data_IF_686283803298
#
_entry.id   IF_686283803298
#
_cell.length_a   1.000
_cell.length_b   1.000
_cell.length_c   1.000
_cell.angle_alpha   90.00
_cell.angle_beta   90.00
_cell.angle_gamma   90.00
#
_symmetry.space_group_name_H-M   'P 1'
#
loop_
_entity.id
_entity.type
_entity.pdbx_description
1 polymer ?
#
# COMPACT_ATOMS: atom_id res chain seq x y z
N UNK A 1 17.09 -7.27 -10.57
CA UNK A 1 17.29 -6.22 -9.13
C UNK A 1 17.50 -7.08 -8.59
N UNK A 2 18.67 -7.38 -7.35
CA UNK A 2 18.88 -7.70 -5.93
C UNK A 2 19.39 -6.93 -5.17
N UNK A 3 18.89 -6.51 -3.87
CA UNK A 3 19.94 -5.35 -3.02
C UNK A 3 20.91 -6.08 -2.03
N UNK A 4 22.04 -5.37 -2.56
CA UNK A 4 23.28 -5.50 -1.73
C UNK A 4 23.21 -4.62 -0.75
N UNK A 5 23.65 -3.50 -0.37
CA UNK A 5 23.75 -2.55 0.83
C UNK A 5 22.76 -1.44 0.67
N UNK A 6 23.02 -1.10 1.69
CA UNK A 6 22.44 0.59 2.42
C UNK A 6 23.40 1.57 2.94
N UNK A 7 22.96 2.80 2.22
CA UNK A 7 24.52 3.74 2.66
C UNK A 7 23.68 4.40 2.87
N UNK A 8 24.79 6.13 3.89
CA UNK A 8 23.79 6.92 3.91
C UNK A 8 22.20 7.25 4.36
N UNK A 9 22.11 6.33 4.95
CA UNK A 9 21.11 6.71 5.59
C UNK A 9 20.94 7.63 6.49
N UNK A 10 19.99 8.43 6.49
CA UNK A 10 19.08 9.77 7.22
C UNK A 10 17.84 9.53 7.64
N UNK A 11 17.82 9.29 9.07
CA UNK A 11 16.32 9.23 9.70
C UNK A 11 15.20 10.32 9.24
N UNK A 12 14.09 10.36 9.21
CA UNK A 12 12.81 11.11 9.22
C UNK A 12 11.83 10.61 10.23
N UNK A 13 12.07 11.38 11.34
CA UNK A 13 10.83 11.30 12.74
C UNK A 13 9.39 11.67 11.61
N UNK A 14 8.97 11.46 12.69
CA UNK A 14 7.24 10.48 11.75
C UNK A 14 6.72 11.81 12.44
N UNK A 15 6.13 12.64 13.35
CA UNK A 15 6.19 14.09 13.82
C UNK A 15 6.96 14.95 13.91
N UNK A 16 6.99 16.10 13.96
CA UNK A 16 7.46 17.41 14.92
C UNK A 16 7.09 17.84 15.18
N UNK A 17 7.94 18.26 15.92
CA UNK A 17 7.12 19.22 17.07
C UNK A 17 7.64 21.23 16.99
N UNK A 18 8.43 21.22 15.90
CA UNK A 18 9.83 22.21 15.41
C UNK A 18 8.42 22.84 14.12
N UNK A 19 8.12 24.05 13.76
CA UNK A 19 7.34 24.04 12.13
C UNK A 19 9.01 24.30 11.82
N UNK A 20 8.98 23.82 10.29
CA UNK A 20 10.17 24.17 9.39
C UNK A 20 10.50 22.64 9.23
N UNK A 21 10.75 21.69 10.36
CA UNK A 21 11.48 21.06 9.84
C UNK A 21 10.28 19.54 8.84
N UNK A 22 11.62 18.55 8.39
CA UNK A 22 11.10 17.46 7.58
C UNK A 22 10.24 15.94 8.14
N UNK A 23 9.34 15.67 8.09
CA UNK A 23 8.57 14.93 8.24
C UNK A 23 7.93 13.57 7.68
N UNK A 24 8.06 12.92 7.73
CA UNK A 24 7.07 11.94 7.42
C UNK A 24 5.37 12.10 7.06
N UNK A 25 4.94 12.75 8.35
CA UNK A 25 3.74 13.72 7.79
C UNK A 25 3.29 14.93 6.92
N UNK A 26 4.62 15.58 7.64
CA UNK A 26 4.92 16.79 6.17
C UNK A 26 4.54 16.25 5.09
N UNK A 27 6.04 15.66 4.40
CA UNK A 27 6.29 14.76 3.12
C UNK A 27 4.70 14.27 2.54
N UNK A 28 4.05 13.41 3.76
CA UNK A 28 2.49 12.96 2.85
C UNK A 28 1.52 14.28 2.34
N UNK A 29 1.80 15.26 3.53
CA UNK A 29 0.63 16.11 3.25
C UNK A 29 1.34 17.33 2.09
N UNK A 30 2.40 16.94 1.85
CA UNK A 30 2.76 17.81 -0.27
C UNK A 30 2.92 16.69 -0.86
N UNK A 31 2.30 15.51 -0.57
CA UNK A 31 2.10 14.83 -1.84
C UNK A 31 0.97 15.24 -3.12
N UNK A 32 0.96 15.87 -4.51
CA UNK A 32 0.15 15.73 -5.32
C UNK A 32 -0.47 14.50 -5.53
N UNK A 33 -1.69 14.27 -6.61
CA UNK A 33 -2.04 13.55 -7.00
C UNK A 33 -1.86 14.01 -8.92
N UNK A 34 -0.97 13.03 -9.01
CA UNK A 34 -0.70 13.11 -10.63
C UNK A 34 -1.43 13.93 -11.54
N UNK A 35 -1.13 14.41 -12.14
CA UNK A 35 -2.47 14.80 -13.47
C UNK A 35 -3.88 15.59 -13.12
N UNK A 36 -4.24 15.65 -11.80
CA UNK A 36 -4.95 16.09 -11.36
C UNK A 36 -4.65 17.38 -10.81
N UNK A 37 -5.63 18.79 -10.99
CA UNK A 37 -5.61 19.84 -10.10
C UNK A 37 -7.25 20.73 -10.08
N UNK A 38 -7.12 21.06 -9.16
CA UNK A 38 -8.33 21.79 -8.79
C UNK A 38 -8.86 22.88 -9.55
N UNK A 39 -10.23 23.52 -8.87
CA UNK A 39 -10.53 24.53 -9.77
C UNK A 39 -9.88 25.56 -10.18
N UNK A 40 -9.17 26.04 -9.03
CA UNK A 40 -8.11 27.09 -9.67
C UNK A 40 -6.43 27.14 -10.17
N UNK A 41 -5.99 25.69 -10.53
CA UNK A 41 -4.88 24.78 -11.07
C UNK A 41 -4.15 24.66 -10.19
N UNK A 42 -4.32 24.18 -9.06
CA UNK A 42 -3.74 23.97 -7.81
C UNK A 42 -3.56 22.45 -8.18
N UNK A 43 -2.36 21.89 -7.77
CA UNK A 43 -2.46 20.10 -7.89
C UNK A 43 -3.15 19.69 -6.28
N UNK A 44 -4.02 19.01 -6.79
CA UNK A 44 -4.74 18.28 -5.37
C UNK A 44 -3.97 17.24 -4.57
N UNK A 45 -4.01 17.40 -3.30
CA UNK A 45 -3.18 17.00 -2.67
C UNK A 45 -4.23 16.20 -1.53
N UNK A 46 -4.17 14.94 -1.70
CA UNK A 46 -5.21 14.07 -0.87
C UNK A 46 -5.04 13.85 0.98
N UNK A 47 -4.22 14.03 1.02
CA UNK A 47 -3.49 14.37 2.83
C UNK A 47 -3.52 15.65 3.22
N UNK A 48 -4.29 16.57 2.42
CA UNK A 48 -3.48 18.03 3.31
C UNK A 48 -4.45 18.68 4.46
N UNK A 49 -5.47 17.63 4.41
CA UNK A 49 -6.43 17.91 5.76
C UNK A 49 -6.59 16.52 6.55
N UNK A 50 -6.46 15.46 6.19
CA UNK A 50 -6.16 14.03 6.71
C UNK A 50 -5.55 14.21 8.10
N UNK A 51 -5.83 12.82 8.58
CA UNK A 51 -5.38 12.70 9.90
C UNK A 51 -4.45 11.27 9.78
N UNK A 52 -3.13 11.74 10.08
CA UNK A 52 -2.05 11.01 9.60
C UNK A 52 -1.32 10.41 11.38
N UNK A 53 -1.38 8.84 11.60
CA UNK A 53 -0.69 8.82 12.71
C UNK A 53 -0.13 7.28 12.30
N UNK A 54 0.97 7.32 13.13
CA UNK A 54 1.68 6.03 13.61
C UNK A 54 1.12 5.09 14.90
N UNK A 55 0.91 4.06 13.91
CA UNK A 55 -0.19 2.90 14.32
C UNK A 55 0.53 1.43 15.00
N UNK A 56 0.64 1.24 15.91
CA UNK A 56 1.62 -0.56 16.12
C UNK A 56 0.40 -1.77 16.23
N UNK A 57 0.50 -2.08 15.42
CA UNK A 57 -0.73 -3.12 14.66
C UNK A 57 -0.32 -4.77 15.48
N UNK A 58 -1.09 -5.13 16.16
CA UNK A 58 -0.87 -6.92 16.82
C UNK A 58 -0.93 -8.01 15.91
N UNK A 59 -0.58 -9.05 15.71
CA UNK A 59 -0.18 -9.75 14.61
C UNK A 59 -1.75 -10.38 13.87
N UNK A 60 -2.93 -9.99 14.95
CA UNK A 60 -4.05 -10.10 14.91
C UNK A 60 -4.55 -9.29 13.94
N UNK A 61 -4.29 -8.12 13.91
CA UNK A 61 -4.67 -6.79 13.16
C UNK A 61 -3.78 -7.00 11.87
N UNK A 62 -2.79 -7.28 11.99
CA UNK A 62 -1.99 -7.87 10.67
C UNK A 62 -2.60 -8.72 9.87
N UNK A 63 -3.06 -9.76 10.35
CA UNK A 63 -3.69 -10.65 9.29
C UNK A 63 -4.99 -10.05 8.91
N UNK A 64 -5.87 -9.37 9.70
CA UNK A 64 -6.87 -8.60 8.85
C UNK A 64 -6.44 -7.93 7.58
N UNK A 65 -5.28 -7.19 7.48
CA UNK A 65 -5.20 -6.66 6.57
C UNK A 65 -5.03 -7.41 5.32
N UNK A 66 -4.80 -8.96 5.44
CA UNK A 66 -4.41 -9.90 4.40
C UNK A 66 -5.30 -9.85 3.25
N UNK A 67 -6.80 -8.92 3.15
CA UNK A 67 -7.60 -9.03 2.53
C UNK A 67 -7.81 -7.45 2.13
N UNK A 68 -7.52 -7.77 0.90
CA UNK A 68 -6.83 -6.58 0.15
C UNK A 68 -7.04 -6.59 -1.08
N UNK A 69 -7.62 -5.46 -2.14
CA UNK A 69 -8.34 -5.21 -3.71
C UNK A 69 -6.72 -5.52 -4.22
N UNK A 70 -5.24 -5.84 -3.77
CA UNK A 70 -4.24 -6.17 -4.18
C UNK A 70 -3.96 -7.92 -3.93
N UNK A 71 -4.09 -9.19 -3.77
CA UNK A 71 -4.34 -10.66 -3.23
C UNK A 71 -2.94 -10.67 -3.51
N UNK A 72 -2.02 -10.44 -4.57
CA UNK A 72 -0.74 -10.88 -5.35
C UNK A 72 0.30 -9.88 -4.26
N UNK A 73 1.03 -10.89 -4.33
CA UNK A 73 2.58 -10.69 -3.23
C UNK A 73 3.71 -11.65 -3.66
N UNK A 74 4.55 -11.10 -4.31
CA UNK A 74 5.41 -11.86 -5.31
C UNK A 74 6.46 -12.80 -3.88
N UNK A 75 7.22 -13.96 -3.80
CA UNK A 75 7.93 -14.54 -3.21
C UNK A 75 9.38 -13.88 -3.21
N UNK A 76 9.46 -13.60 -4.51
CA UNK A 76 11.30 -12.41 -4.85
C UNK A 76 10.88 -11.30 -3.82
N UNK A 77 9.63 -10.27 -3.87
CA UNK A 77 9.67 -9.40 -3.54
C UNK A 77 10.20 -9.16 -1.34
N UNK A 78 9.09 -10.53 -0.84
CA UNK A 78 9.20 -10.76 0.12
C UNK A 78 10.80 -11.34 1.15
N UNK A 79 11.63 -11.78 -0.13
CA UNK A 79 13.05 -12.36 -0.22
C UNK A 79 13.86 -11.11 -0.08
N UNK A 80 13.16 -10.11 -0.74
CA UNK A 80 13.98 -8.49 -0.65
C UNK A 80 13.59 -8.03 0.85
N UNK A 81 12.39 -8.15 1.09
CA UNK A 81 11.81 -7.57 2.45
C UNK A 81 12.63 -8.16 3.61
N UNK A 82 13.08 -9.46 3.63
CA UNK A 82 14.17 -10.20 4.34
C UNK A 82 15.26 -9.58 4.36
N UNK A 83 15.91 -9.56 3.13
CA UNK A 83 17.38 -8.70 2.94
C UNK A 83 17.43 -7.50 3.62
N UNK A 84 16.41 -6.55 3.28
CA UNK A 84 16.30 -5.31 3.34
C UNK A 84 16.43 -5.16 5.57
N UNK A 85 15.75 -6.13 6.22
CA UNK A 85 15.81 -6.15 7.53
C UNK A 85 17.01 -6.87 7.76
N UNK A 86 17.61 -7.57 7.16
CA UNK A 86 19.10 -7.99 7.66
C UNK A 86 19.70 -6.59 7.74
N UNK A 87 19.74 -5.90 6.63
CA UNK A 87 20.58 -4.49 5.81
C UNK A 87 20.36 -3.87 7.17
N UNK A 88 19.27 -3.18 7.44
CA UNK A 88 18.99 -2.01 8.32
C UNK A 88 19.43 -2.84 9.94
N UNK A 89 19.25 -4.22 10.24
CA UNK A 89 19.71 -4.48 11.51
C UNK A 89 21.11 -4.20 11.28
N UNK A 90 22.15 -4.73 10.64
CA UNK A 90 23.69 -4.35 10.39
C UNK A 90 24.17 -3.19 10.81
N UNK A 91 23.32 -2.77 10.14
CA UNK A 91 23.79 -0.41 10.10
C UNK A 91 23.19 -0.20 11.43
N UNK A 92 22.61 -1.01 12.16
CA UNK A 92 21.92 -0.35 13.43
C UNK A 92 20.77 0.11 13.41
N UNK A 93 19.95 0.39 12.74
CA UNK A 93 18.42 0.86 13.15
C UNK A 93 17.17 0.10 12.93
N UNK A 94 16.39 0.73 13.08
CA UNK A 94 14.92 0.15 13.15
C UNK A 94 14.58 -1.10 12.15
N UNK A 95 14.07 -2.03 12.85
CA UNK A 95 13.51 -3.31 12.01
C UNK A 95 12.66 -2.10 10.70
N UNK A 96 12.77 -2.68 9.76
CA UNK A 96 11.61 -2.61 8.50
C UNK A 96 10.08 -2.44 8.97
N UNK A 97 10.26 -3.78 9.36
CA UNK A 97 8.86 -4.22 9.77
C UNK A 97 8.29 -3.17 11.52
N UNK A 98 9.10 -2.73 11.83
CA UNK A 98 8.48 -1.81 13.32
C UNK A 98 9.07 -0.73 13.10
N UNK A 99 9.47 -0.09 12.09
CA UNK A 99 9.42 0.96 12.02
C UNK A 99 8.78 2.51 12.52
N UNK A 100 9.84 3.09 13.20
CA UNK A 100 9.36 3.88 14.36
C UNK A 100 9.36 5.67 13.40
N UNK A 101 9.94 5.64 12.48
CA UNK A 101 10.37 6.84 11.66
C UNK A 101 10.53 6.60 10.33
N UNK A 102 10.75 7.14 9.47
CA UNK A 102 11.45 7.15 7.52
C UNK A 102 12.86 7.19 7.85
N UNK A 103 13.42 6.71 6.55
CA UNK A 103 14.72 6.86 6.54
C UNK A 103 14.97 7.20 5.14
N UNK A 104 15.38 8.00 4.69
CA UNK A 104 16.08 8.12 2.81
C UNK A 104 17.43 7.20 3.79
N UNK A 105 17.57 6.62 2.70
CA UNK A 105 18.37 5.97 1.97
C UNK A 105 19.38 5.63 0.59
N UNK A 106 20.78 5.54 0.40
CA UNK A 106 21.05 5.20 -0.72
C UNK A 106 21.19 3.62 -1.14
N UNK A 107 20.34 2.69 -1.73
CA UNK A 107 20.79 1.70 -1.78
C UNK A 107 21.05 1.28 -2.86
N UNK A 108 21.86 0.12 -3.11
CA UNK A 108 23.29 -0.48 -4.07
C UNK A 108 22.54 -1.95 -4.32
N UNK A 109 21.89 -1.72 -5.74
CA UNK A 109 21.12 -3.13 -6.28
C UNK A 109 22.08 -3.24 -7.37
N UNK A 110 22.52 -5.07 -7.48
CA UNK A 110 22.60 -5.51 -8.64
C UNK A 110 21.20 -5.58 -9.57
N UNK A 111 21.36 -5.17 -11.00
CA UNK A 111 20.44 -5.20 -12.47
C UNK A 111 21.57 -5.59 -13.43
N UNK A 112 20.97 -7.38 -13.96
CA UNK A 112 21.74 -7.47 -14.88
C UNK A 112 23.12 -7.57 -14.58
N UNK A 113 23.54 -8.22 -13.41
CA UNK A 113 25.27 -8.07 -13.24
C UNK A 113 25.69 -6.62 -12.67
N UNK A 114 24.91 -5.40 -13.09
CA UNK A 114 25.78 -4.28 -12.82
C UNK A 114 25.35 -3.52 -11.43
N UNK A 115 26.20 -3.47 -10.63
CA UNK A 115 25.98 -2.24 -9.05
C UNK A 115 25.52 -1.08 -9.48
N UNK A 116 24.23 -0.61 -9.41
CA UNK A 116 23.60 0.72 -9.28
C UNK A 116 23.24 1.31 -8.08
N UNK A 117 23.36 2.45 -8.02
CA UNK A 117 22.88 3.02 -6.82
C UNK A 117 21.91 4.19 -7.07
N UNK A 118 21.16 3.80 -6.32
CA UNK A 118 19.75 4.43 -6.19
C UNK A 118 19.09 5.28 -4.71
N UNK A 119 18.74 6.64 -4.91
CA UNK A 119 17.75 7.35 -3.61
C UNK A 119 16.79 6.68 -3.32
N UNK A 120 16.57 6.12 -2.07
CA UNK A 120 15.39 4.91 -1.70
C UNK A 120 14.71 6.34 0.40
N UNK A 121 13.45 5.82 -0.16
CA UNK A 121 12.89 6.77 1.55
C UNK A 121 11.67 5.37 1.99
N UNK A 122 12.22 4.86 2.92
CA UNK A 122 11.35 3.72 3.60
C UNK A 122 10.57 4.38 4.75
N UNK A 123 9.18 4.21 4.98
CA UNK A 123 7.93 5.00 5.51
C UNK A 123 7.44 3.62 6.15
N UNK A 124 7.17 3.71 7.44
CA UNK A 124 5.83 2.55 8.10
C UNK A 124 4.91 2.31 7.14
N UNK A 125 4.38 1.12 6.43
CA UNK A 125 3.55 0.71 5.62
C UNK A 125 2.22 1.49 5.93
N UNK A 126 1.68 2.06 4.83
CA UNK A 126 0.38 2.87 4.56
C UNK A 126 -0.86 2.20 4.31
N UNK A 127 -1.80 2.43 5.62
CA UNK A 127 -3.05 2.13 5.26
C UNK A 127 -4.25 3.10 5.82
N UNK A 128 -4.92 3.60 4.98
CA UNK A 128 -5.61 4.49 4.47
C UNK A 128 -6.86 3.69 4.86
N UNK A 129 -8.02 4.43 5.55
CA UNK A 129 -9.33 4.18 5.98
C UNK A 129 -10.15 5.02 4.75
N UNK A 130 -10.77 4.06 4.06
CA UNK A 130 -11.70 4.47 2.96
C UNK A 130 -13.25 3.94 3.52
N UNK A 131 -13.79 4.52 2.88
CA UNK A 131 -15.61 4.78 2.97
C UNK A 131 -15.50 3.58 2.15
N UNK A 132 -16.30 2.28 2.18
CA UNK A 132 -16.94 1.30 1.58
C UNK A 132 -18.54 1.82 1.09
N UNK A 133 -18.72 2.10 -0.05
CA UNK A 133 -20.41 2.73 -0.46
C UNK A 133 -21.09 1.46 -0.02
N UNK A 134 -21.74 1.02 1.39
CA UNK A 134 -23.06 0.09 1.51
C UNK A 134 -23.94 0.24 0.78
N UNK A 135 -24.17 -0.03 -0.39
CA UNK A 135 -25.36 -0.24 -0.96
C UNK A 135 -26.68 -2.05 -0.66
N UNK A 136 -27.51 -1.28 0.21
CA UNK A 136 -27.74 -2.40 0.52
C UNK A 136 -27.90 -3.58 -0.05
N UNK A 137 -28.19 -4.63 -0.19
CA UNK A 137 -28.23 -5.48 -0.16
C UNK A 137 -29.51 -5.78 0.83
N UNK A 138 -30.63 -6.58 0.50
CA UNK A 138 -31.87 -7.00 1.41
C UNK A 138 -32.10 -7.23 2.50
N UNK A 139 -30.25 -7.42 3.31
CA UNK A 139 -30.04 -8.64 4.14
C UNK A 139 -28.92 -7.53 5.13
N UNK A 140 -28.70 -6.46 4.99
CA UNK A 140 -27.41 -6.11 5.19
C UNK A 140 -26.27 -7.00 5.21
N UNK A 141 -25.87 -6.91 3.99
CA UNK A 141 -24.31 -7.53 4.15
C UNK A 141 -24.08 -6.54 2.37
N UNK A 142 -22.71 -6.31 2.28
CA UNK A 142 -21.99 -5.60 1.38
C UNK A 142 -22.23 -6.88 -0.20
N UNK A 143 -23.09 -5.96 -1.17
CA UNK A 143 -23.12 -6.66 -2.46
C UNK A 143 -22.29 -6.24 -2.89
N UNK A 144 -20.89 -7.48 -3.16
CA UNK A 144 -20.02 -7.34 -4.16
C UNK A 144 -20.53 -7.55 -5.54
N UNK A 145 -21.42 -8.16 -5.98
CA UNK A 145 -21.94 -8.38 -7.09
C UNK A 145 -22.16 -7.08 -8.42
N UNK A 146 -22.94 -5.77 -7.02
CA UNK A 146 -23.04 -4.64 -7.53
C UNK A 146 -21.68 -3.47 -7.57
N UNK A 147 -21.23 -4.27 -6.52
CA UNK A 147 -19.80 -3.06 -6.30
C UNK A 147 -18.76 -3.18 -7.52
N UNK A 148 -18.64 -4.13 -8.57
CA UNK A 148 -17.38 -5.56 -9.04
C UNK A 148 -17.98 -4.89 -10.34
N UNK A 149 -19.29 -5.03 -10.41
CA UNK A 149 -20.38 -4.98 -11.96
C UNK A 149 -19.28 -6.07 -12.68
N UNK A 150 -18.64 -6.88 -12.07
CA UNK A 150 -18.26 -8.53 -12.62
C UNK A 150 -18.85 -10.27 -12.13
N UNK A 151 -18.94 -11.11 -12.75
CA UNK A 151 -19.53 -12.06 -12.14
C UNK A 151 -18.48 -12.88 -12.04
N UNK A 152 -17.97 -13.33 -10.87
CA UNK A 152 -16.93 -13.98 -10.37
C UNK A 152 -17.15 -15.65 -10.07
N UNK A 153 -16.53 -16.63 -11.34
CA UNK A 153 -15.95 -17.73 -10.92
C UNK A 153 -15.22 -18.03 -9.80
N UNK A 154 -16.00 -18.95 -8.36
CA UNK A 154 -15.13 -19.07 -7.44
C UNK A 154 -14.52 -17.85 -6.85
N UNK A 155 -15.03 -17.34 -5.99
CA UNK A 155 -14.26 -16.36 -5.19
C UNK A 155 -14.79 -16.59 -3.92
N UNK A 156 -13.56 -17.06 -3.08
CA UNK A 156 -13.75 -17.10 -1.23
C UNK A 156 -13.50 -16.05 -0.79
N UNK A 157 -15.18 -15.08 -0.05
CA UNK A 157 -14.76 -14.10 0.19
C UNK A 157 -14.67 -14.08 2.11
N UNK A 158 -14.31 -13.18 2.40
CA UNK A 158 -13.58 -12.35 3.35
C UNK A 158 -14.39 -12.65 4.38
N UNK A 159 -14.97 -13.89 5.27
CA UNK A 159 -15.64 -14.04 6.48
C UNK A 159 -15.68 -12.79 7.16
N UNK A 160 -14.54 -12.43 7.60
CA UNK A 160 -14.91 -11.48 8.57
C UNK A 160 -15.92 -9.77 8.31
N UNK A 161 -16.35 -10.00 6.68
CA UNK A 161 -17.26 -8.91 6.24
C UNK A 161 -18.38 -9.38 6.22
N UNK A 162 -18.69 -10.83 6.37
CA UNK A 162 -19.70 -11.69 6.19
C UNK A 162 -20.38 -11.46 8.23
N UNK A 163 -19.60 -11.17 8.90
CA UNK A 163 -19.65 -11.47 10.06
C UNK A 163 -20.29 -9.45 11.09
N UNK A 164 -20.18 -8.43 9.96
CA UNK A 164 -20.50 -7.42 10.17
C UNK A 164 -22.29 -7.13 10.06
N UNK A 165 -23.04 -7.33 10.92
CA UNK A 165 -24.43 -6.86 11.21
C UNK A 165 -24.90 -5.50 11.33
N UNK A 166 -24.56 -4.86 9.65
CA UNK A 166 -24.87 -3.45 9.19
C UNK A 166 -26.44 -3.02 9.35
N UNK A 167 -26.48 -2.72 10.69
CA UNK A 167 -28.30 -1.64 10.53
C UNK A 167 -28.43 -1.11 9.65
N UNK A 168 -29.87 -1.13 9.61
CA UNK A 168 -30.48 -0.38 8.02
C UNK A 168 -30.38 1.21 7.58
N UNK A 169 -29.87 1.93 8.58
CA UNK A 169 -29.07 3.18 8.46
C UNK A 169 -27.66 3.75 8.45
N UNK A 170 -26.23 2.65 7.81
CA UNK A 170 -25.34 2.57 7.39
C UNK A 170 -25.17 2.50 5.96
N UNK A 171 -24.52 4.03 5.47
CA UNK A 171 -24.44 4.04 3.64
C UNK A 171 -22.99 3.84 3.59
N UNK A 172 -22.31 3.89 4.60
CA UNK A 172 -20.84 3.70 4.27
C UNK A 172 -19.99 2.71 5.19
N UNK A 173 -19.02 1.94 5.23
CA UNK A 173 -18.34 1.47 6.42
C UNK A 173 -16.74 1.86 6.24
N UNK A 174 -15.95 2.59 7.13
CA UNK A 174 -14.88 2.20 7.14
C UNK A 174 -13.93 1.56 6.86
N UNK A 175 -13.33 1.00 6.08
CA UNK A 175 -12.32 0.09 5.95
C UNK A 175 -10.59 0.29 5.23
N UNK A 176 -9.80 -0.31 6.49
CA UNK A 176 -8.61 0.38 6.09
C UNK A 176 -8.16 -0.68 4.68
N UNK A 177 -7.69 0.16 4.09
CA UNK A 177 -7.00 -0.20 2.97
C UNK A 177 -5.44 -0.60 2.46
N UNK A 178 -4.59 -1.10 2.16
CA UNK A 178 -3.00 -1.16 2.37
C UNK A 178 -2.70 -0.23 1.09
N UNK A 179 -2.45 0.75 1.05
CA UNK A 179 -2.14 1.93 -0.15
C UNK A 179 -0.52 1.28 -0.30
N UNK A 180 0.57 1.14 0.73
CA UNK A 180 1.86 0.72 0.31
C UNK A 180 2.23 -0.10 1.58
N UNK A 181 2.88 -0.60 1.18
CA UNK A 181 4.17 -1.77 2.00
C UNK A 181 3.20 -3.05 1.84
N UNK A 182 2.12 -3.87 1.33
CA UNK A 182 1.66 -5.00 1.03
C UNK A 182 2.71 -6.22 1.65
N UNK A 183 4.31 -5.89 1.29
CA UNK A 183 5.25 -7.18 1.12
C UNK A 183 5.56 -7.01 2.84
N UNK A 184 5.41 -6.16 3.38
CA UNK A 184 5.72 -6.04 4.64
C UNK A 184 4.87 -6.23 5.66
N UNK A 185 3.71 -5.97 5.44
CA UNK A 185 2.08 -6.44 5.72
C UNK A 185 2.62 -8.26 5.72
N UNK A 186 2.60 -8.46 4.78
CA UNK A 186 2.55 -10.21 4.71
C UNK A 186 3.50 -10.68 5.03
N UNK A 187 5.02 -10.15 5.25
CA UNK A 187 6.18 -10.42 5.76
C UNK A 187 6.15 -10.82 7.12
N UNK A 188 5.64 -9.77 8.07
CA UNK A 188 5.14 -9.45 9.46
C UNK A 188 3.94 -10.53 9.72
N UNK A 189 3.33 -10.51 9.00
CA UNK A 189 1.99 -11.84 8.84
C UNK A 189 3.04 -13.26 9.21
N UNK A 190 3.50 -13.20 7.89
CA UNK A 190 4.55 -14.93 8.26
C UNK A 190 5.25 -14.91 9.59
N UNK A 191 6.25 -13.86 9.95
CA UNK A 191 6.81 -13.57 10.74
C UNK A 191 5.81 -13.74 12.33
N UNK A 192 4.73 -13.78 11.98
CA UNK A 192 3.90 -13.52 13.39
C UNK A 192 4.37 -12.38 14.04
N UNK A 193 4.53 -11.31 13.88
CA UNK A 193 5.14 -10.32 14.72
C UNK A 193 3.94 -8.81 14.73
N UNK A 194 4.19 -7.98 15.61
CA UNK A 194 3.70 -6.77 15.12
C UNK A 194 3.89 -5.77 14.44
N UNK A 195 3.50 -5.32 13.76
CA UNK A 195 3.70 -4.16 12.60
C UNK A 195 3.83 -2.69 12.83
N UNK A 196 4.15 -1.81 12.72
CA UNK A 196 4.57 -0.56 12.47
C UNK A 196 3.58 0.26 11.66
N UNK A 197 2.62 0.81 10.99
CA UNK A 197 1.87 1.58 10.25
C UNK A 197 1.63 2.73 10.13
N UNK A 198 2.13 3.45 8.75
CA UNK A 198 1.51 4.53 8.57
C UNK A 198 -0.02 4.95 8.49
N UNK A 199 -1.26 4.68 9.30
CA UNK A 199 -2.36 5.13 9.51
C UNK A 199 -3.20 6.56 8.96
N UNK A 200 -3.90 6.37 8.03
CA UNK A 200 -4.62 7.80 7.41
C UNK A 200 -6.23 7.61 7.58
N UNK A 201 -6.55 8.41 8.06
CA UNK A 201 -8.39 8.84 8.00
C UNK A 201 -8.43 10.65 8.04
N UNK A 202 -9.94 10.45 7.63
CA UNK A 202 -10.25 11.78 7.10
C UNK A 202 -9.67 11.81 5.45
N UNK A 203 -9.41 11.05 4.97
CA UNK A 203 -9.09 11.26 3.77
C UNK A 203 -9.47 12.01 2.50
N UNK A 204 -9.01 12.67 1.64
CA UNK A 204 -9.90 13.55 0.74
C UNK A 204 -11.52 12.40 -0.18
N UNK A 205 -12.56 12.51 0.34
CA UNK A 205 -12.90 11.49 -0.87
C UNK A 205 -13.44 11.46 -2.28
N UNK A 206 -13.54 10.70 -3.33
CA UNK A 206 -13.44 10.55 -4.27
C UNK A 206 -12.16 10.36 -5.22
N UNK A 207 -11.21 10.22 -4.36
CA UNK A 207 -9.78 10.10 -4.36
C UNK A 207 -9.05 8.58 -3.86
N UNK A 208 -9.34 7.80 -3.75
CA UNK A 208 -8.59 6.27 -3.28
C UNK A 208 -7.65 6.25 -3.76
N UNK A 209 -6.74 5.65 -3.32
CA UNK A 209 -5.43 5.81 -3.21
C UNK A 209 -4.84 4.56 -4.34
N UNK A 210 -6.08 3.44 -4.32
CA UNK A 210 -5.85 2.80 -4.89
C UNK A 210 -7.61 2.47 -5.94
N UNK A 211 -7.55 1.63 -7.35
CA UNK A 211 -8.75 1.66 -7.70
C UNK A 211 -9.52 0.73 -7.14
N UNK A 212 -11.38 1.43 -7.02
CA UNK A 212 -12.13 1.17 -6.48
C UNK A 212 -12.40 -0.55 -7.05
N UNK A 213 -14.02 -0.76 -6.59
CA UNK A 213 -13.32 -2.21 -5.38
C UNK A 213 -12.92 -3.25 -6.41
N UNK A 214 -12.04 -3.85 -6.13
CA UNK A 214 -11.99 -6.07 -6.22
C UNK A 214 -12.77 -6.46 -4.93
N UNK A 215 -13.08 -7.60 -5.21
CA UNK A 215 -14.11 -8.05 -3.70
C UNK A 215 -12.32 -8.25 -3.11
N UNK A 216 -12.53 -8.09 -1.47
CA UNK A 216 -11.28 -8.48 -0.94
C UNK A 216 -10.64 -9.78 -0.86
N UNK A 217 -9.68 -10.13 -1.71
CA UNK A 217 -9.17 -11.13 -1.66
C UNK A 217 -8.36 -11.50 -0.46
N UNK A 218 -8.35 -12.77 0.23
CA UNK A 218 -7.00 -13.13 0.71
C UNK A 218 -5.74 -13.02 -0.23
N UNK A 219 -4.78 -12.28 0.26
CA UNK A 219 -3.06 -12.27 -0.12
C UNK A 219 -2.54 -13.43 -0.28
N UNK A 220 -2.29 -14.06 -1.71
CA UNK A 220 -1.75 -15.25 -2.41
C UNK A 220 -0.05 -14.98 -2.53
N UNK A 221 0.87 -15.62 -1.99
CA UNK A 221 1.86 -15.55 -2.74
C UNK A 221 2.29 -16.25 -3.81
N UNK A 222 2.77 -15.72 -4.82
CA UNK A 222 3.18 -16.42 -5.95
C UNK A 222 4.69 -15.86 -6.01
N UNK A 223 5.14 -17.46 -6.36
CA UNK A 223 7.19 -17.14 -6.76
C UNK A 223 7.42 -16.34 -7.55
N UNK A 224 6.78 -16.00 -9.05
CA UNK A 224 7.23 -14.73 -9.82
C UNK A 224 6.44 -14.14 -10.33
N UNK A 225 6.92 -13.19 -11.02
CA UNK A 225 5.66 -12.22 -11.51
C UNK A 225 4.96 -13.29 -13.07
N UNK A 226 6.24 -13.24 -13.64
CA UNK A 226 5.54 -14.10 -15.00
C UNK A 226 5.35 -15.60 -14.64
N UNK A 227 5.04 -16.10 -13.09
CA UNK A 227 3.79 -17.14 -12.73
C UNK A 227 2.49 -16.40 -12.64
N UNK A 228 2.41 -15.35 -12.03
CA UNK A 228 0.85 -14.80 -12.25
C UNK A 228 0.33 -14.45 -13.47
N UNK A 229 0.51 -14.87 -14.65
CA UNK A 229 0.05 -14.95 -16.06
C UNK A 229 -0.43 -16.47 -16.34
N UNK A 230 -0.14 -17.50 -15.36
CA UNK A 230 -0.34 -19.04 -15.38
C UNK A 230 -2.10 -18.92 -15.34
N UNK A 231 -3.15 -20.01 -15.80
CA UNK A 231 -3.68 -19.98 -15.38
C UNK A 231 -4.70 -20.57 -14.49
N UNK A 232 -3.45 -20.88 -13.79
CA UNK A 232 -3.51 -21.61 -11.98
C UNK A 232 -3.60 -20.10 -11.21
N UNK A 233 -3.24 -18.90 -12.07
CA UNK A 233 -3.47 -17.41 -11.60
C UNK A 233 -4.53 -16.80 -11.40
N UNK A 234 -5.27 -17.01 -12.99
CA UNK A 234 -5.88 -16.39 -13.07
C UNK A 234 -7.01 -15.27 -13.33
N UNK A 235 -7.77 -16.16 -11.96
CA UNK A 235 -8.99 -15.74 -11.31
C UNK A 235 -8.59 -14.64 -10.16
N UNK A 236 -7.22 -14.49 -9.62
CA UNK A 236 -6.65 -13.70 -8.55
C UNK A 236 -5.83 -12.33 -9.51
N UNK A 237 -6.40 -11.99 -10.71
CA UNK A 237 -5.61 -11.00 -11.06
C UNK A 237 -6.04 -9.60 -10.77
N UNK A 238 -4.68 -8.64 -10.75
CA UNK A 238 -4.68 -7.71 -10.11
C UNK A 238 -5.53 -6.71 -11.35
N UNK A 239 -7.18 -6.91 -11.72
CA UNK A 239 -7.93 -6.30 -12.54
C UNK A 239 -8.22 -4.35 -12.21
N UNK A 240 -7.54 -3.99 -12.85
CA UNK A 240 -7.58 -2.18 -12.52
C UNK A 240 -8.62 -1.53 -13.12
N UNK A 241 -9.61 -1.42 -12.36
CA UNK A 241 -10.83 -0.27 -12.82
C UNK A 241 -10.63 0.81 -13.56
N UNK A 242 -10.12 0.95 -15.11
CA UNK A 242 -10.02 1.72 -15.83
C UNK A 242 -11.12 2.72 -16.10
N UNK A 243 -12.16 3.42 -15.17
CA UNK A 243 -12.78 4.20 -15.50
C UNK A 243 -12.53 5.23 -16.57
N UNK A 244 -11.37 5.95 -15.75
CA UNK A 244 -10.39 7.11 -17.25
C UNK A 244 -9.35 6.47 -17.24
N UNK A 245 -8.58 7.27 -18.27
CA UNK A 245 -6.90 7.22 -18.49
C UNK A 245 -5.74 8.42 -17.50
N UNK A 246 -6.93 8.64 -16.45
CA UNK A 246 -6.02 9.48 -15.32
C UNK A 246 -5.72 8.33 -13.86
N UNK A 247 -6.38 6.75 -14.29
CA UNK A 247 -6.93 6.37 -12.67
C UNK A 247 -5.68 5.63 -12.45
N UNK A 248 -4.25 4.95 -12.89
CA UNK A 248 -3.58 4.07 -12.60
C UNK A 248 -1.66 4.11 -12.96
N UNK A 249 -1.88 5.58 -12.65
CA UNK A 249 -0.55 6.15 -13.06
C UNK A 249 -0.32 6.37 -11.32
N UNK A 250 0.28 5.32 -10.97
CA UNK A 250 0.88 4.92 -9.40
C UNK A 250 1.67 5.78 -9.34
N UNK A 251 1.64 6.27 -8.12
CA UNK A 251 2.15 7.78 -8.01
C UNK A 251 3.12 8.04 -7.22
N UNK A 252 3.65 6.44 -6.96
CA UNK A 252 5.27 6.47 -6.67
C UNK A 252 5.98 4.81 -7.45
N UNK A 253 6.98 5.22 -7.32
CA UNK A 253 7.98 4.14 -8.03
C UNK A 253 8.11 3.19 -6.56
N UNK A 254 7.55 1.92 -6.20
CA UNK A 254 8.04 0.90 -5.48
C UNK A 254 8.78 -0.12 -5.79
N UNK A 255 10.43 0.22 -6.21
CA UNK A 255 11.41 -0.80 -6.05
C UNK A 255 11.50 -1.39 -4.88
N UNK A 256 11.55 -2.77 -5.21
CA UNK A 256 11.08 -4.29 -4.05
C UNK A 256 11.54 -3.36 -2.83
N UNK A 257 10.97 -2.94 -1.31
CA UNK A 257 10.99 -2.61 -0.13
C UNK A 257 10.93 -1.22 0.53
N UNK A 258 11.23 -0.12 -0.60
CA UNK A 258 11.16 1.45 -0.35
C UNK A 258 10.50 2.23 -1.37
N UNK A 259 10.41 3.04 -0.52
CA UNK A 259 9.64 4.65 -1.84
C UNK A 259 10.73 4.74 -2.40
N UNK A 260 10.98 4.92 -4.00
CA UNK A 260 11.69 5.90 -4.46
C UNK A 260 11.30 7.54 -4.09
N UNK A 261 11.47 7.95 -3.31
CA UNK A 261 11.67 9.28 -3.28
C UNK A 261 12.09 10.11 -4.33
N UNK A 262 11.39 11.09 -5.14
CA UNK A 262 11.91 11.79 -6.06
C UNK A 262 11.63 11.92 -7.65
N UNK A 263 11.19 10.69 -7.96
CA UNK A 263 10.77 10.00 -9.22
C UNK A 263 8.83 9.95 -9.10
N UNK A 264 8.39 10.01 -10.52
CA UNK A 264 7.06 10.26 -10.82
C UNK A 264 7.27 8.84 -11.04
N UNK A 265 6.88 8.33 -10.99
CA UNK A 265 6.78 6.83 -12.32
C UNK A 265 6.63 7.38 -13.48
N UNK A 266 7.32 7.10 -14.71
CA UNK A 266 7.21 7.25 -15.85
C UNK A 266 6.35 6.83 -16.34
N UNK A 267 5.27 7.31 -17.22
CA UNK A 267 4.70 7.30 -18.06
C UNK A 267 5.14 5.51 -18.96
N UNK A 268 3.60 4.49 -18.37
CA UNK A 268 3.92 3.54 -18.68
C UNK A 268 3.68 3.55 -20.81
N UNK A 269 5.26 3.38 -21.18
CA UNK A 269 5.43 3.49 -22.74
C UNK A 269 3.82 3.14 -23.69
N UNK A 270 3.39 3.84 -23.98
CA UNK A 270 2.47 3.30 -24.92
C UNK A 270 2.74 2.43 -25.83
N UNK A 271 2.87 0.94 -25.13
CA UNK A 271 2.46 0.12 -26.37
C UNK A 271 1.41 -0.26 -27.28
#
# INVERSE_FOLDING_TARGET
MKLLEIKEVKAIPFYLWEKNADSIEDRLRKVPLKGLIDAKGAPVRVYSEAKIRLETLSPTQVRSLLYTPQPRVYRTLLDNVARLQELFTEAGFDNPLQLTQGYDYVAVVEDEGEELESDWTIIPPVVEENLLPVRGSLKGRIDYQRITRVKPPEITFNSALDEYDFGENHYSIPFPIICDGMHRVFSAFEANVPLNVTYITNVLQGYPYYAHPQPFNRTVVIPTREDAEKPEYAGTAKIHVFAKESEKKLYRLFPGGGIKSGDVRPDAKKT
#
